data_IF_205210931678
#
_entry.id   IF_205210931678
#
_cell.length_a   1.000
_cell.length_b   1.000
_cell.length_c   1.000
_cell.angle_alpha   90.00
_cell.angle_beta   90.00
_cell.angle_gamma   90.00
#
_symmetry.space_group_name_H-M   'P 1'
#
loop_
_entity.id
_entity.type
_entity.pdbx_description
1 polymer ?
#
# COMPACT_ATOMS: atom_id res chain seq x y z
N UNK A 1 -28.21 -14.35 20.52
CA UNK A 1 -27.74 -13.01 19.83
C UNK A 1 -26.75 -13.81 18.80
N UNK A 2 -25.95 -15.11 19.49
CA UNK A 2 -25.26 -15.49 18.46
C UNK A 2 -24.89 -16.14 16.97
N UNK A 3 -26.53 -16.56 16.73
CA UNK A 3 -26.97 -17.71 15.72
C UNK A 3 -27.38 -17.26 14.53
N UNK A 4 -27.94 -15.87 14.64
CA UNK A 4 -28.36 -15.26 13.53
C UNK A 4 -27.02 -14.70 12.67
N UNK A 5 -26.20 -13.96 12.98
CA UNK A 5 -24.87 -13.52 12.61
C UNK A 5 -24.37 -14.67 11.91
N UNK A 6 -24.11 -15.90 12.00
CA UNK A 6 -23.25 -17.00 11.89
C UNK A 6 -24.15 -17.15 10.78
N UNK A 7 -25.22 -17.02 10.07
CA UNK A 7 -26.55 -17.41 8.70
C UNK A 7 -26.04 -16.58 7.74
N UNK A 8 -25.85 -15.23 7.94
CA UNK A 8 -26.02 -14.40 7.34
C UNK A 8 -24.82 -14.14 6.14
N UNK A 9 -23.33 -14.64 7.01
CA UNK A 9 -22.01 -14.51 6.15
C UNK A 9 -21.93 -15.86 5.42
N UNK A 10 -22.84 -17.15 5.27
CA UNK A 10 -22.71 -18.12 4.44
C UNK A 10 -23.42 -17.69 3.35
N UNK A 11 -24.67 -16.77 3.09
CA UNK A 11 -25.12 -16.63 2.48
C UNK A 11 -24.78 -15.49 1.24
N UNK A 12 -23.69 -14.76 1.86
CA UNK A 12 -22.72 -13.72 0.63
C UNK A 12 -22.24 -14.45 -0.16
N UNK A 13 -21.54 -15.40 -0.07
CA UNK A 13 -19.80 -16.20 -0.72
C UNK A 13 -20.72 -17.08 -1.57
N UNK A 14 -21.93 -17.19 -2.23
CA UNK A 14 -22.37 -17.80 -3.74
C UNK A 14 -22.59 -17.15 -4.58
N UNK A 15 -22.91 -15.74 -4.38
CA UNK A 15 -23.11 -14.88 -5.95
C UNK A 15 -22.18 -14.26 -6.42
N UNK A 16 -20.38 -14.65 -6.68
CA UNK A 16 -19.42 -14.04 -6.83
C UNK A 16 -18.61 -14.91 -8.11
N UNK A 17 -19.40 -16.05 -8.49
CA UNK A 17 -18.75 -17.61 -9.20
C UNK A 17 -19.52 -17.16 -10.74
N UNK A 18 -19.70 -16.54 -11.72
CA UNK A 18 -19.74 -16.71 -12.93
C UNK A 18 -18.95 -16.04 -13.98
N UNK A 19 -17.75 -16.95 -14.30
CA UNK A 19 -17.51 -16.22 -15.98
C UNK A 19 -16.15 -16.70 -16.05
N UNK A 20 -15.51 -17.46 -15.98
CA UNK A 20 -13.64 -17.67 -16.40
C UNK A 20 -13.64 -19.34 -16.48
N UNK A 21 -14.20 -19.58 -18.10
CA UNK A 21 -14.09 -20.95 -18.30
C UNK A 21 -12.37 -21.49 -18.38
N UNK A 22 -11.71 -21.34 -17.44
CA UNK A 22 -10.13 -22.11 -17.85
C UNK A 22 -10.38 -23.37 -18.98
N UNK A 23 -9.26 -23.10 -19.83
CA UNK A 23 -9.54 -24.36 -20.47
C UNK A 23 -8.61 -25.83 -20.40
N UNK A 24 -9.89 -26.84 -19.68
CA UNK A 24 -9.23 -28.01 -19.31
C UNK A 24 -8.47 -28.90 -20.16
N UNK A 25 -7.59 -29.42 -19.86
CA UNK A 25 -6.94 -30.84 -20.45
C UNK A 25 -8.37 -31.82 -20.85
N UNK A 26 -8.44 -33.00 -22.25
CA UNK A 26 -8.84 -33.71 -22.52
C UNK A 26 -9.19 -34.93 -21.69
N UNK A 27 -8.89 -34.63 -20.23
CA UNK A 27 -8.21 -35.71 -19.19
C UNK A 27 -8.90 -35.14 -17.99
N UNK A 28 -9.83 -33.46 -17.86
CA UNK A 28 -9.99 -32.85 -16.68
C UNK A 28 -9.13 -32.36 -16.06
N UNK A 29 -7.84 -32.73 -16.26
CA UNK A 29 -6.65 -31.80 -15.07
C UNK A 29 -6.15 -30.46 -15.72
N UNK A 30 -5.82 -29.55 -14.81
CA UNK A 30 -5.36 -27.94 -14.73
C UNK A 30 -3.88 -28.73 -14.96
N UNK A 31 -3.39 -28.17 -15.66
CA UNK A 31 -2.10 -28.63 -15.97
C UNK A 31 -0.98 -27.90 -14.47
N UNK A 32 -0.88 -28.51 -13.46
CA UNK A 32 0.40 -27.86 -12.71
C UNK A 32 1.58 -27.41 -13.29
N UNK A 33 1.15 -26.26 -12.88
CA UNK A 33 2.76 -25.45 -13.27
C UNK A 33 3.49 -25.25 -11.92
N UNK A 34 3.98 -26.02 -11.52
CA UNK A 34 5.16 -26.40 -10.57
C UNK A 34 5.70 -24.63 -10.75
N UNK A 35 5.99 -24.04 -9.68
CA UNK A 35 6.57 -22.70 -9.67
C UNK A 35 8.13 -23.19 -10.42
N UNK A 36 8.52 -22.92 -11.19
CA UNK A 36 9.83 -22.90 -11.70
C UNK A 36 10.87 -21.92 -10.74
N UNK A 37 11.15 -22.38 -9.55
CA UNK A 37 12.60 -21.92 -9.36
C UNK A 37 13.57 -22.68 -10.02
N UNK A 38 13.66 -22.79 -10.74
CA UNK A 38 14.76 -23.22 -11.54
C UNK A 38 15.96 -22.64 -11.07
N UNK A 39 17.06 -23.59 -11.34
CA UNK A 39 18.50 -23.40 -11.62
C UNK A 39 18.83 -22.56 -12.21
N UNK A 40 18.29 -22.16 -13.22
CA UNK A 40 18.10 -20.64 -14.32
C UNK A 40 18.57 -19.68 -14.22
N UNK A 41 18.39 -19.10 -12.77
CA UNK A 41 18.60 -17.63 -12.32
C UNK A 41 20.36 -17.73 -11.78
N UNK A 42 20.19 -17.14 -12.72
CA UNK A 42 22.16 -16.67 -12.68
C UNK A 42 22.12 -15.25 -11.01
N UNK A 43 22.76 -15.21 -10.57
CA UNK A 43 22.92 -14.56 -9.28
C UNK A 43 22.68 -12.84 -10.15
N UNK A 44 21.49 -12.44 -9.62
CA UNK A 44 20.98 -10.89 -9.85
C UNK A 44 21.59 -10.13 -8.70
N UNK A 45 21.28 -9.00 -8.86
CA UNK A 45 21.65 -8.08 -7.59
C UNK A 45 21.38 -8.15 -6.73
N UNK A 46 19.87 -8.75 -6.27
CA UNK A 46 18.70 -8.62 -6.01
C UNK A 46 19.54 -9.72 -4.50
N UNK A 47 19.84 -10.90 -5.38
CA UNK A 47 20.27 -11.71 -3.74
C UNK A 47 21.70 -11.66 -3.50
N UNK A 48 22.58 -10.83 -4.33
CA UNK A 48 23.63 -10.57 -4.13
C UNK A 48 23.78 -9.32 -3.02
N UNK A 49 23.29 -8.51 -3.18
CA UNK A 49 22.98 -7.23 -2.64
C UNK A 49 22.68 -7.94 -0.86
N UNK A 50 21.26 -9.11 -0.83
CA UNK A 50 20.50 -9.83 0.30
C UNK A 50 22.16 -10.41 0.51
N UNK A 51 22.68 -11.03 0.29
CA UNK A 51 23.98 -11.93 0.50
C UNK A 51 24.98 -11.39 1.30
N UNK A 52 25.02 -9.93 0.75
CA UNK A 52 26.70 -8.89 1.38
C UNK A 52 25.73 -8.42 2.58
N UNK A 53 24.55 -7.96 2.85
CA UNK A 53 24.03 -8.26 4.00
C UNK A 53 23.94 -9.08 5.05
N UNK A 54 23.77 -10.07 4.43
CA UNK A 54 23.93 -10.90 5.39
C UNK A 54 25.07 -11.23 6.12
N UNK A 55 26.25 -11.15 4.96
CA UNK A 55 27.66 -11.40 5.62
C UNK A 55 27.71 -10.45 6.81
N UNK A 56 27.62 -9.52 6.67
CA UNK A 56 27.81 -8.20 7.64
C UNK A 56 26.89 -8.09 8.54
N UNK A 57 25.99 -8.93 8.82
CA UNK A 57 24.91 -9.02 9.61
C UNK A 57 24.62 -10.54 10.23
N UNK A 58 25.55 -11.58 10.46
CA UNK A 58 25.50 -12.72 10.80
C UNK A 58 24.48 -13.08 12.18
N UNK A 59 24.16 -12.41 12.94
CA UNK A 59 22.99 -12.19 13.88
C UNK A 59 21.69 -12.65 12.96
N UNK A 60 21.69 -11.05 11.99
CA UNK A 60 20.58 -11.15 11.26
C UNK A 60 20.15 -12.59 10.69
N UNK A 61 21.53 -12.72 9.55
CA UNK A 61 20.95 -14.12 8.85
C UNK A 61 20.34 -15.23 9.63
N UNK A 62 20.79 -15.65 10.66
CA UNK A 62 19.88 -16.72 11.77
C UNK A 62 18.87 -16.03 12.24
N UNK A 63 18.41 -15.43 12.23
CA UNK A 63 16.77 -14.20 12.46
C UNK A 63 16.06 -15.16 11.31
N UNK A 64 16.63 -13.91 9.79
CA UNK A 64 16.24 -14.55 8.54
C UNK A 64 15.76 -16.25 8.42
N UNK A 65 16.80 -17.46 8.77
CA UNK A 65 16.82 -18.14 8.77
C UNK A 65 15.59 -18.82 9.83
N UNK A 66 15.40 -18.42 10.72
CA UNK A 66 14.07 -18.86 11.38
C UNK A 66 13.23 -18.93 11.59
N UNK A 67 12.63 -16.76 10.88
CA UNK A 67 11.65 -16.43 10.41
C UNK A 67 11.02 -17.27 9.17
N UNK A 68 11.83 -17.41 7.96
CA UNK A 68 11.25 -18.34 6.97
C UNK A 68 11.41 -19.92 7.42
N UNK A 69 12.14 -20.69 8.58
CA UNK A 69 11.48 -21.80 9.27
C UNK A 69 10.48 -22.03 9.69
N UNK A 70 9.94 -20.73 10.43
CA UNK A 70 8.43 -20.45 11.13
C UNK A 70 7.41 -20.72 9.80
N UNK A 71 7.87 -19.43 8.84
CA UNK A 71 6.80 -19.42 7.66
C UNK A 71 6.67 -21.06 7.08
N UNK A 72 7.41 -22.30 7.17
CA UNK A 72 7.55 -23.24 6.43
C UNK A 72 6.54 -24.39 7.58
N UNK A 73 6.99 -23.62 8.95
CA UNK A 73 5.89 -24.83 9.88
C UNK A 73 4.72 -24.52 9.71
N UNK A 74 4.33 -22.97 9.97
CA UNK A 74 2.89 -22.34 9.32
C UNK A 74 2.13 -22.90 8.01
N UNK A 75 2.63 -22.39 7.06
CA UNK A 75 2.08 -23.02 5.52
C UNK A 75 3.03 -24.18 4.60
N UNK A 76 3.29 -25.12 5.43
CA UNK A 76 4.19 -25.95 4.63
C UNK A 76 4.02 -26.57 3.32
N UNK A 77 2.79 -25.76 2.42
CA UNK A 77 2.36 -26.14 1.19
C UNK A 77 3.12 -25.39 0.13
N UNK A 78 4.20 -25.98 -0.62
CA UNK A 78 4.97 -25.15 -1.65
C UNK A 78 4.38 -25.00 -2.75
N UNK A 79 3.05 -24.71 -3.07
CA UNK A 79 1.88 -24.29 -3.78
C UNK A 79 1.40 -22.48 -3.67
N UNK A 80 1.91 -22.88 -2.27
CA UNK A 80 1.76 -21.22 -1.70
C UNK A 80 2.68 -21.01 -1.22
N UNK A 81 3.71 -21.87 -0.50
CA UNK A 81 5.00 -21.02 0.54
C UNK A 81 6.19 -21.70 -0.27
N UNK A 82 6.65 -21.34 -1.68
CA UNK A 82 7.46 -21.78 -2.45
C UNK A 82 8.94 -22.02 -1.85
N UNK A 83 9.23 -21.25 -0.72
CA UNK A 83 10.49 -20.86 -0.44
C UNK A 83 10.59 -20.99 1.30
N UNK A 84 11.41 -21.96 1.59
CA UNK A 84 11.54 -22.85 3.04
C UNK A 84 12.84 -22.68 3.04
N UNK A 85 13.88 -22.30 2.58
CA UNK A 85 15.17 -22.30 2.79
C UNK A 85 15.35 -20.61 3.00
N UNK A 86 16.78 -20.69 3.38
CA UNK A 86 17.49 -18.91 2.87
C UNK A 86 18.44 -19.82 1.25
N UNK A 87 18.71 -20.75 0.93
CA UNK A 87 19.00 -20.94 -0.23
C UNK A 87 17.86 -20.96 -1.71
N UNK A 88 17.20 -21.18 -0.92
CA UNK A 88 15.39 -20.98 -1.81
C UNK A 88 15.01 -19.41 -2.26
N UNK A 89 15.34 -18.55 -0.86
CA UNK A 89 15.59 -17.43 -0.92
C UNK A 89 16.28 -16.60 -1.84
N UNK A 90 17.09 -16.63 -2.13
CA UNK A 90 18.21 -16.60 -3.32
C UNK A 90 18.02 -16.33 -4.37
N UNK A 91 16.84 -17.50 -4.73
CA UNK A 91 16.71 -17.63 -6.43
C UNK A 91 15.18 -17.05 -6.58
N UNK A 92 14.64 -16.87 -5.21
CA UNK A 92 13.54 -16.49 -5.56
C UNK A 92 13.27 -14.77 -5.57
N UNK A 93 14.54 -14.15 -4.64
CA UNK A 93 14.55 -12.52 -4.62
C UNK A 93 14.78 -12.39 -6.11
N UNK A 94 15.96 -13.08 -7.38
CA UNK A 94 16.18 -13.01 -8.59
C UNK A 94 15.00 -12.94 -9.13
N UNK A 95 14.22 -14.29 -9.24
CA UNK A 95 12.85 -14.21 -9.78
C UNK A 95 11.92 -13.02 -9.90
N UNK A 96 11.66 -12.36 -8.52
CA UNK A 96 10.78 -11.85 -8.21
C UNK A 96 10.63 -10.19 -8.78
N UNK A 97 12.25 -10.41 -9.12
CA UNK A 97 12.52 -8.45 -9.46
C UNK A 97 12.68 -8.37 -10.88
N UNK A 98 12.35 -9.73 -11.84
CA UNK A 98 11.85 -9.59 -12.54
C UNK A 98 10.63 -10.10 -13.66
N UNK A 99 9.77 -10.15 -12.68
CA UNK A 99 8.49 -10.62 -12.79
C UNK A 99 7.01 -9.41 -12.52
N UNK A 100 6.04 -9.23 -13.59
CA UNK A 100 4.91 -8.77 -13.48
C UNK A 100 4.51 -9.02 -11.65
N UNK A 101 3.97 -7.84 -11.18
CA UNK A 101 3.64 -7.99 -9.81
C UNK A 101 2.60 -9.09 -9.54
N UNK A 102 1.47 -9.51 -10.16
CA UNK A 102 0.94 -10.78 -10.69
C UNK A 102 1.38 -12.06 -11.11
N UNK A 103 2.66 -12.12 -11.03
CA UNK A 103 3.91 -13.85 -11.18
C UNK A 103 4.54 -14.17 -10.55
N UNK A 104 4.70 -13.74 -9.47
CA UNK A 104 5.33 -13.88 -8.20
C UNK A 104 5.05 -14.75 -7.70
N UNK A 105 3.43 -15.22 -7.28
CA UNK A 105 3.01 -16.61 -7.47
C UNK A 105 1.95 -17.30 -8.19
N UNK A 106 2.15 -18.27 -7.98
CA UNK A 106 1.34 -19.14 -8.98
C UNK A 106 0.37 -18.37 -9.73
N UNK A 107 0.17 -18.20 -11.04
CA UNK A 107 -1.15 -17.89 -12.03
C UNK A 107 -2.07 -18.77 -11.58
N UNK A 108 -3.69 -18.13 -11.85
CA UNK A 108 -4.81 -18.86 -11.52
C UNK A 108 -5.52 -19.49 -10.37
N UNK A 109 -4.93 -19.53 -9.09
CA UNK A 109 -5.07 -20.10 -8.00
C UNK A 109 -6.11 -19.08 -7.51
N UNK A 110 -5.96 -17.69 -7.46
CA UNK A 110 -6.78 -16.83 -7.04
C UNK A 110 -7.76 -15.92 -7.38
N UNK A 111 -7.73 -16.33 -8.91
CA UNK A 111 -9.41 -15.93 -10.02
C UNK A 111 -9.62 -14.60 -10.12
N UNK A 112 -8.65 -13.67 -9.61
CA UNK A 112 -8.42 -12.46 -10.20
C UNK A 112 -7.36 -11.52 -9.92
N UNK A 113 -6.66 -10.34 -10.81
CA UNK A 113 -5.86 -9.69 -11.12
C UNK A 113 -5.41 -9.10 -9.88
N UNK A 114 -6.94 -8.62 -8.78
CA UNK A 114 -6.49 -8.07 -7.79
C UNK A 114 -5.85 -8.74 -6.20
N UNK A 115 -6.29 -10.25 -6.72
CA UNK A 115 -5.95 -11.14 -5.47
C UNK A 115 -4.56 -11.74 -6.14
N UNK A 116 -4.30 -11.84 -7.36
CA UNK A 116 -3.04 -12.11 -7.88
C UNK A 116 -2.01 -11.14 -7.17
N UNK A 117 -2.18 -10.10 -7.36
CA UNK A 117 -1.07 -8.90 -6.78
C UNK A 117 -0.99 -8.95 -5.58
N UNK A 118 -2.21 -8.95 -5.04
CA UNK A 118 -1.91 -8.86 -3.17
C UNK A 118 -1.24 -10.03 -2.72
N UNK A 119 -1.67 -11.32 -3.39
CA UNK A 119 -0.52 -12.51 -2.55
C UNK A 119 0.37 -12.53 -3.07
N UNK A 120 0.77 -12.04 -4.30
CA UNK A 120 1.97 -11.97 -4.41
C UNK A 120 3.33 -10.94 -4.01
N UNK A 121 2.60 -9.82 -3.67
CA UNK A 121 2.91 -8.94 -2.83
C UNK A 121 3.09 -9.34 -1.66
N UNK A 122 2.46 -9.58 -0.63
CA UNK A 122 2.41 -10.15 0.74
C UNK A 122 3.14 -11.53 1.03
N UNK A 123 3.11 -12.11 0.10
CA UNK A 123 4.22 -13.00 0.63
C UNK A 123 5.36 -12.90 0.82
N UNK A 124 6.21 -12.19 -0.14
CA UNK A 124 7.41 -11.35 -0.02
C UNK A 124 7.64 -10.81 1.23
N UNK A 125 6.88 -10.19 1.85
CA UNK A 125 6.72 -9.66 3.04
C UNK A 125 6.77 -10.70 4.43
N UNK A 126 5.34 -12.01 4.11
CA UNK A 126 5.45 -12.56 4.97
C UNK A 126 6.56 -13.56 5.44
N UNK A 127 7.19 -13.73 4.65
CA UNK A 127 8.66 -14.34 4.86
C UNK A 127 9.78 -14.01 5.96
N UNK A 128 9.65 -12.49 5.87
CA UNK A 128 10.21 -11.43 6.99
C UNK A 128 9.77 -11.64 7.89
N UNK A 129 7.93 -11.00 7.69
CA UNK A 129 6.97 -10.74 9.16
C UNK A 129 6.93 -11.74 9.98
N UNK A 130 7.52 -13.21 10.60
CA UNK A 130 7.22 -14.19 10.78
C UNK A 130 7.95 -13.76 12.68
N UNK A 131 6.73 -13.64 13.48
CA UNK A 131 7.30 -12.97 14.92
C UNK A 131 8.21 -13.87 15.76
N UNK A 132 9.00 -12.94 16.14
CA UNK A 132 10.83 -13.77 16.87
C UNK A 132 10.81 -13.46 18.12
N UNK A 133 10.92 -14.53 19.05
CA UNK A 133 10.61 -14.15 20.81
C UNK A 133 11.81 -13.18 20.73
N UNK A 134 13.01 -13.58 20.15
CA UNK A 134 14.23 -12.69 20.38
C UNK A 134 14.11 -11.27 20.19
N UNK A 135 13.00 -10.44 19.02
CA UNK A 135 12.66 -9.56 18.70
C UNK A 135 11.84 -8.49 19.69
N UNK A 136 11.17 -9.41 20.54
CA UNK A 136 10.16 -8.76 20.97
C UNK A 136 9.96 -8.15 22.30
N UNK A 137 11.59 -7.84 22.82
CA UNK A 137 11.69 -6.60 23.86
C UNK A 137 12.26 -5.75 22.80
N UNK A 138 12.35 -5.63 21.56
CA UNK A 138 13.22 -4.54 20.92
C UNK A 138 11.71 -3.27 20.77
N UNK A 139 12.84 -2.04 21.02
CA UNK A 139 11.05 -0.70 19.95
C UNK A 139 10.88 -0.57 18.70
N UNK A 140 11.06 -2.06 17.93
CA UNK A 140 10.44 -2.44 16.66
C UNK A 140 8.65 -2.27 16.87
N UNK A 141 8.61 -1.57 15.40
CA UNK A 141 6.85 -2.22 15.03
C UNK A 141 6.28 -3.26 15.45
N UNK A 142 7.16 -4.39 15.03
CA UNK A 142 6.71 -5.53 15.30
C UNK A 142 7.78 -6.02 15.47
N UNK A 143 7.68 -7.24 16.16
CA UNK A 143 9.07 -7.85 16.46
C UNK A 143 9.82 -9.02 15.67
N UNK A 144 9.82 -8.67 14.10
CA UNK A 144 10.11 -9.34 12.91
C UNK A 144 11.36 -9.04 12.39
N UNK A 145 12.03 -9.41 11.75
CA UNK A 145 13.36 -9.31 10.92
C UNK A 145 12.67 -7.56 10.29
N UNK A 146 12.07 -7.70 9.34
CA UNK A 146 11.59 -7.02 8.05
C UNK A 146 11.98 -5.31 8.99
N UNK A 147 12.02 -5.05 10.29
CA UNK A 147 11.80 -3.92 10.82
C UNK A 147 13.33 -3.74 11.51
N UNK A 148 13.65 -4.81 11.46
CA UNK A 148 15.39 -4.39 11.36
C UNK A 148 16.15 -3.53 10.73
N UNK A 149 17.01 -2.31 10.95
CA UNK A 149 17.72 -1.44 10.11
C UNK A 149 18.48 -1.63 8.96
N UNK A 150 19.04 -2.82 8.93
CA UNK A 150 19.69 -3.75 7.69
C UNK A 150 18.70 -4.23 6.40
N UNK A 151 18.23 -4.48 7.06
CA UNK A 151 16.73 -5.10 6.48
C UNK A 151 16.36 -4.58 5.32
N UNK A 152 15.47 -3.02 6.32
CA UNK A 152 14.29 -2.34 5.43
C UNK A 152 15.48 -1.72 4.50
N UNK A 153 16.24 -1.10 5.03
CA UNK A 153 17.44 -0.62 4.09
C UNK A 153 17.96 -1.57 2.96
N UNK A 154 18.29 -3.11 3.22
CA UNK A 154 18.32 -3.87 1.84
C UNK A 154 16.85 -3.54 1.21
N UNK A 155 15.64 -3.84 1.91
CA UNK A 155 14.17 -3.84 1.20
C UNK A 155 14.53 -2.78 0.30
N UNK A 156 15.11 -1.91 0.52
CA UNK A 156 14.91 0.15 -0.42
C UNK A 156 15.74 -0.50 -1.89
N UNK A 157 17.08 -1.36 -1.39
CA UNK A 157 17.35 -1.48 -3.01
C UNK A 157 17.36 -2.55 -3.50
N UNK A 158 16.30 -3.38 -2.95
CA UNK A 158 15.60 -4.61 -3.46
C UNK A 158 14.26 -3.93 -4.40
N UNK A 159 13.43 -2.99 -3.61
CA UNK A 159 12.62 -3.09 -4.48
C UNK A 159 12.61 -1.62 -5.47
N UNK A 160 13.77 -0.74 -5.20
CA UNK A 160 14.35 -0.09 -6.40
C UNK A 160 14.97 -0.90 -8.13
N UNK A 161 15.51 -2.35 -7.37
CA UNK A 161 15.97 -3.02 -8.60
C UNK A 161 14.46 -3.43 -9.43
N UNK A 162 13.70 -3.57 -8.75
CA UNK A 162 12.02 -4.21 -9.06
C UNK A 162 11.17 -3.16 -9.70
N UNK A 163 11.95 -1.63 -9.54
CA UNK A 163 11.36 -0.73 -10.25
C UNK A 163 11.94 -0.07 -11.13
N UNK A 164 13.53 -0.78 -11.57
CA UNK A 164 13.88 -0.79 -12.55
C UNK A 164 13.63 -1.42 -13.96
N UNK A 165 12.83 -2.51 -13.21
CA UNK A 165 12.06 -3.93 -14.14
C UNK A 165 10.97 -2.85 -14.80
N UNK A 166 9.93 -2.42 -13.80
CA UNK A 166 8.58 -2.12 -13.95
C UNK A 166 8.34 -1.03 -14.75
N UNK A 167 9.76 0.32 -14.68
CA UNK A 167 9.88 0.99 -15.68
C UNK A 167 10.58 0.74 -17.36
N UNK A 168 10.97 -0.32 -17.19
CA UNK A 168 11.41 -0.60 -18.57
C UNK A 168 10.71 -1.34 -19.66
N UNK A 169 10.88 -0.98 -20.87
CA UNK A 169 9.64 -1.81 -21.93
C UNK A 169 9.49 -3.05 -21.85
N UNK A 170 10.25 -3.54 -21.21
CA UNK A 170 9.98 -5.39 -21.38
C UNK A 170 8.62 -5.57 -20.24
N UNK A 171 8.46 -4.93 -19.12
CA UNK A 171 7.41 -4.69 -18.31
C UNK A 171 5.95 -4.06 -19.21
N UNK A 172 5.79 -3.89 -20.27
CA UNK A 172 5.09 -3.98 -21.26
C UNK A 172 4.37 -4.72 -21.80
N UNK A 173 3.45 -4.99 -22.33
CA UNK A 173 2.93 -6.30 -23.26
C UNK A 173 1.50 -5.68 -23.43
N UNK A 174 1.71 -6.15 -25.05
CA UNK A 174 -0.51 -6.04 -25.62
C UNK A 174 -1.10 -6.89 -24.42
N UNK A 175 -0.70 -7.88 -24.64
CA UNK A 175 -1.22 -8.86 -24.05
C UNK A 175 -1.66 -8.46 -22.01
N UNK A 176 -0.43 -7.99 -21.54
CA UNK A 176 -1.30 -7.75 -20.12
C UNK A 176 -2.24 -6.11 -20.54
N UNK A 177 -2.43 -5.24 -21.50
CA UNK A 177 -3.62 -4.36 -21.62
C UNK A 177 -4.66 -5.35 -22.27
N UNK A 178 -4.34 -6.17 -22.97
CA UNK A 178 -5.81 -7.36 -22.96
C UNK A 178 -6.68 -7.58 -21.94
N UNK A 179 -5.23 -7.76 -20.80
CA UNK A 179 -5.92 -8.55 -19.64
C UNK A 179 -6.47 -7.28 -18.95
N UNK A 180 -5.98 -6.45 -18.43
CA UNK A 180 -6.40 -5.41 -17.91
C UNK A 180 -7.74 -4.40 -18.30
N UNK A 181 -8.29 -4.69 -19.73
CA UNK A 181 -9.38 -4.36 -20.79
C UNK A 181 -10.42 -4.87 -20.12
N UNK A 182 -10.27 -6.57 -20.22
CA UNK A 182 -11.47 -7.31 -19.67
C UNK A 182 -11.60 -7.15 -18.20
N UNK A 183 -10.85 -6.46 -17.03
CA UNK A 183 -11.03 -6.57 -15.91
C UNK A 183 -11.98 -5.07 -15.31
N UNK A 184 -13.37 -4.89 -15.08
CA UNK A 184 -14.01 -4.09 -15.09
C UNK A 184 -13.17 -2.58 -13.91
N UNK A 185 -12.75 -3.32 -12.95
CA UNK A 185 -12.54 -2.90 -11.62
C UNK A 185 -11.34 -1.49 -11.93
N UNK A 186 -10.27 -2.29 -13.10
CA UNK A 186 -9.47 -0.98 -13.57
C UNK A 186 -10.01 0.78 -14.42
N UNK A 187 -11.57 0.45 -14.75
CA UNK A 187 -12.28 1.22 -15.20
C UNK A 187 -11.35 1.93 -16.58
N UNK A 188 -11.23 0.69 -17.34
CA UNK A 188 -9.90 1.11 -18.62
C UNK A 188 -11.20 1.85 -19.87
N UNK A 189 -12.39 1.17 -19.54
CA UNK A 189 -13.37 1.46 -20.64
C UNK A 189 -13.91 2.70 -20.68
N UNK A 190 -13.98 3.54 -19.45
CA UNK A 190 -14.65 4.62 -19.45
C UNK A 190 -14.29 5.67 -19.93
N UNK A 191 -12.65 5.58 -20.57
CA UNK A 191 -12.54 7.14 -21.08
C UNK A 191 -12.14 7.86 -19.82
N UNK A 192 -11.87 7.81 -18.90
CA UNK A 192 -11.46 8.21 -17.94
C UNK A 192 -9.81 8.77 -18.00
N UNK A 193 -8.71 7.80 -18.77
CA UNK A 193 -7.54 7.84 -18.62
C UNK A 193 -6.64 8.23 -20.28
N UNK A 194 -5.58 8.66 -20.34
CA UNK A 194 -4.82 8.96 -21.46
C UNK A 194 -4.82 7.31 -22.56
N UNK A 195 -4.36 7.99 -23.24
CA UNK A 195 -4.55 6.87 -24.66
C UNK A 195 -3.74 5.74 -24.24
N UNK A 196 -3.72 4.39 -24.43
CA UNK A 196 -3.05 3.19 -23.77
C UNK A 196 -1.68 3.58 -24.72
N UNK A 197 -1.56 4.52 -25.39
CA UNK A 197 -0.62 4.38 -27.04
C UNK A 197 0.65 5.15 -25.92
N UNK A 198 0.08 5.84 -24.96
CA UNK A 198 1.44 6.63 -24.28
C UNK A 198 2.44 5.35 -22.93
N UNK A 199 1.48 4.35 -23.02
CA UNK A 199 2.57 3.31 -21.61
C UNK A 199 2.99 2.39 -22.48
N UNK A 200 4.21 2.46 -22.12
CA UNK A 200 5.85 1.92 -22.82
C UNK A 200 6.45 1.17 -21.28
N UNK A 201 5.45 1.52 -19.82
CA UNK A 201 6.18 0.20 -19.27
C UNK A 201 4.62 0.05 -18.27
N UNK A 202 4.93 -0.81 -17.11
CA UNK A 202 4.22 -1.15 -16.23
C UNK A 202 3.39 0.62 -15.40
N UNK A 203 4.86 1.06 -15.27
CA UNK A 203 5.00 1.89 -14.10
C UNK A 203 4.12 3.42 -14.79
N UNK A 204 4.22 3.04 -16.02
CA UNK A 204 3.24 4.40 -16.69
C UNK A 204 1.83 4.51 -16.62
N UNK A 205 1.31 2.91 -17.23
CA UNK A 205 0.30 2.32 -16.82
C UNK A 205 0.45 2.63 -15.21
N UNK A 206 0.52 2.24 -14.32
CA UNK A 206 0.47 2.22 -13.02
C UNK A 206 0.25 4.04 -12.57
N UNK A 207 1.17 4.88 -12.71
CA UNK A 207 0.77 6.10 -12.56
C UNK A 207 0.08 6.50 -13.78
N UNK A 208 -0.62 6.15 -14.71
CA UNK A 208 -1.81 6.64 -15.99
C UNK A 208 -2.19 7.93 -15.54
N UNK A 209 -1.95 9.00 -16.79
CA UNK A 209 -2.78 10.32 -16.33
C UNK A 209 -4.30 10.36 -16.80
N UNK A 210 -4.92 11.00 -16.11
CA UNK A 210 -6.59 11.56 -16.64
C UNK A 210 -6.15 11.86 -18.62
N UNK A 211 -7.42 11.76 -18.59
CA UNK A 211 -7.64 12.49 -20.02
C UNK A 211 -8.42 13.60 -20.29
N UNK A 212 -8.37 14.38 -19.09
CA UNK A 212 -8.77 15.95 -18.79
C UNK A 212 -9.76 15.70 -17.28
N UNK A 213 -10.14 17.10 -16.95
CA UNK A 213 -10.78 17.18 -15.78
C UNK A 213 -12.39 17.23 -15.79
N UNK A 214 -12.53 16.83 -16.92
CA UNK A 214 -13.73 15.96 -17.26
C UNK A 214 -13.67 14.66 -16.16
N UNK A 215 -13.23 13.94 -16.24
CA UNK A 215 -12.55 12.36 -15.91
C UNK A 215 -12.70 12.14 -13.89
N UNK A 216 -12.60 13.69 -13.30
CA UNK A 216 -12.39 13.94 -12.02
C UNK A 216 -12.97 15.01 -12.05
N UNK A 217 -14.16 15.36 -11.85
CA UNK A 217 -14.78 16.24 -11.45
C UNK A 217 -14.42 17.24 -9.92
N UNK A 218 -14.45 18.30 -9.69
CA UNK A 218 -13.90 19.14 -8.72
C UNK A 218 -15.46 19.33 -7.82
N UNK A 219 -15.53 18.86 -6.66
CA UNK A 219 -16.63 19.19 -5.86
C UNK A 219 -16.54 20.81 -5.49
N UNK A 220 -18.00 21.80 -5.89
CA UNK A 220 -17.48 23.15 -5.48
C UNK A 220 -16.51 23.61 -5.75
N UNK A 221 -16.06 23.81 -6.71
CA UNK A 221 -14.72 24.36 -7.28
C UNK A 221 -13.78 26.16 -6.67
N UNK A 222 -15.13 26.61 -6.13
CA UNK A 222 -15.16 27.95 -5.54
C UNK A 222 -15.67 27.98 -4.25
N UNK A 223 -15.90 27.09 -3.59
CA UNK A 223 -16.63 27.12 -1.98
C UNK A 223 -15.23 26.25 -1.29
N UNK A 224 -14.50 27.09 -0.66
CA UNK A 224 -12.50 26.61 -0.70
C UNK A 224 -13.14 25.88 0.91
N UNK A 225 -14.46 26.05 1.85
CA UNK A 225 -14.71 25.41 2.88
C UNK A 225 -14.86 23.83 2.23
N UNK A 226 -15.09 23.48 1.17
CA UNK A 226 -15.15 22.05 1.00
C UNK A 226 -13.68 21.38 0.27
N UNK A 227 -13.18 20.53 1.24
CA UNK A 227 -11.93 19.82 1.08
C UNK A 227 -12.56 18.69 0.06
N UNK A 228 -11.50 18.12 -1.02
CA UNK A 228 -12.00 17.38 -1.62
C UNK A 228 -11.20 16.22 -1.34
N UNK A 229 -11.34 14.69 -2.11
CA UNK A 229 -10.64 13.93 -2.14
C UNK A 229 -9.01 13.65 -2.60
N UNK A 230 -8.32 13.20 -2.28
CA UNK A 230 -6.94 14.21 -2.83
C UNK A 230 -6.96 12.81 -3.64
N UNK A 231 -6.97 11.43 -3.81
CA UNK A 231 -6.75 10.30 -4.74
C UNK A 231 -8.12 9.66 -4.69
N UNK A 232 -8.40 8.44 -5.79
CA UNK A 232 -9.57 7.23 -6.05
C UNK A 232 -8.69 6.28 -4.70
N UNK A 233 -9.79 6.75 -3.80
CA UNK A 233 -9.20 5.78 -2.55
C UNK A 233 -10.79 5.39 -1.81
N UNK A 234 -10.29 4.51 -0.39
CA UNK A 234 -11.00 4.56 0.31
C UNK A 234 -10.81 4.90 2.08
N UNK A 235 -11.57 6.34 2.53
CA UNK A 235 -11.22 6.46 3.66
C UNK A 235 -11.38 5.62 4.72
N UNK A 236 -10.33 6.18 5.95
CA UNK A 236 -10.20 5.30 7.28
C UNK A 236 -10.71 5.64 7.88
N UNK A 237 -11.26 6.72 8.30
CA UNK A 237 -11.67 7.21 9.47
C UNK A 237 -10.53 9.36 9.72
N UNK A 238 -11.62 9.28 10.84
CA UNK A 238 -11.09 11.08 11.18
C UNK A 238 -10.65 10.90 12.76
N UNK A 239 -9.00 11.08 13.17
CA UNK A 239 -8.86 10.99 14.55
C UNK A 239 -8.64 12.15 14.92
N UNK A 240 -8.76 12.64 16.30
CA UNK A 240 -8.30 13.71 16.80
C UNK A 240 -7.33 13.62 17.45
N UNK A 241 -6.13 15.11 17.10
CA UNK A 241 -4.72 14.95 17.94
C UNK A 241 -5.46 15.89 19.07
N UNK A 242 -4.68 15.66 20.55
CA UNK A 242 -4.60 15.51 21.56
C UNK A 242 -3.25 17.01 21.36
N UNK A 243 -3.18 17.56 22.53
CA UNK A 243 -3.08 19.26 23.05
C UNK A 243 -1.47 18.69 23.16
N UNK A 244 -0.91 17.83 22.62
CA UNK A 244 0.24 17.31 22.76
C UNK A 244 1.37 16.87 21.53
N UNK A 245 0.13 16.72 20.43
CA UNK A 245 0.11 16.43 19.07
C UNK A 245 0.43 14.67 18.95
N UNK A 246 -0.36 13.93 20.01
CA UNK A 246 -0.66 12.58 19.99
C UNK A 246 -1.75 12.32 19.35
N UNK A 247 -1.72 11.14 18.44
CA UNK A 247 -3.57 10.69 18.42
C UNK A 247 -3.28 8.92 18.69
N UNK A 248 -4.31 8.31 18.71
CA UNK A 248 -4.49 7.03 19.53
C UNK A 248 -4.63 6.46 18.24
N UNK A 249 -3.24 5.40 18.45
CA UNK A 249 -3.29 3.72 16.98
C UNK A 249 -4.27 2.69 18.05
N UNK A 250 -5.09 2.41 17.20
CA UNK A 250 -5.81 0.82 17.63
C UNK A 250 -4.76 0.02 17.83
N UNK A 251 -4.98 -1.29 18.55
CA UNK A 251 -4.77 -2.29 19.02
C UNK A 251 -4.86 -3.10 17.18
N UNK A 252 -3.59 -3.84 16.78
CA UNK A 252 -3.74 -4.61 15.31
C UNK A 252 -4.47 -5.95 16.23
N UNK A 253 -5.38 -6.52 15.28
CA UNK A 253 -6.18 -7.68 16.35
C UNK A 253 -6.58 -8.22 15.10
N UNK A 254 -6.36 -9.79 15.26
CA UNK A 254 -6.31 -10.50 14.17
C UNK A 254 -7.66 -11.13 13.72
N UNK A 255 -8.23 -11.81 12.76
CA UNK A 255 -9.48 -12.28 12.91
C UNK A 255 -10.20 -13.56 13.76
N UNK A 256 -9.06 -13.96 14.47
CA UNK A 256 -8.76 -15.30 15.32
C UNK A 256 -8.73 -14.41 16.81
N UNK A 257 -9.07 -13.24 17.25
CA UNK A 257 -8.99 -12.46 18.43
C UNK A 257 -7.75 -12.57 19.40
N UNK A 258 -6.39 -12.66 18.24
CA UNK A 258 -5.07 -12.43 18.92
C UNK A 258 -5.16 -11.15 18.84
N UNK A 259 -4.13 -10.45 19.46
CA UNK A 259 -3.82 -9.30 19.78
C UNK A 259 -2.10 -9.25 18.95
N UNK A 260 -2.00 -8.37 18.26
CA UNK A 260 -0.74 -8.73 17.41
C UNK A 260 0.23 -7.19 18.22
N UNK A 261 -0.63 -6.04 18.39
CA UNK A 261 0.02 -5.17 18.79
C UNK A 261 -1.04 -4.52 19.82
N UNK A 262 -0.69 -3.90 20.99
CA UNK A 262 -1.24 -2.90 21.61
C UNK A 262 -1.59 -1.58 21.28
N UNK A 263 -2.50 -0.99 21.57
CA UNK A 263 -2.97 0.16 21.31
C UNK A 263 -1.45 1.04 21.90
N UNK A 264 -1.37 1.94 20.62
CA UNK A 264 -0.14 2.86 20.75
C UNK A 264 -0.53 4.66 20.34
N UNK A 265 0.07 5.54 21.03
CA UNK A 265 0.14 6.79 21.05
C UNK A 265 1.26 7.13 20.19
N UNK A 266 0.71 7.59 18.68
CA UNK A 266 1.64 8.12 17.99
C UNK A 266 1.86 10.04 17.48
N UNK A 267 3.10 10.43 17.33
CA UNK A 267 2.98 12.08 17.69
C UNK A 267 3.00 12.39 15.81
N UNK A 268 2.35 13.87 15.98
CA UNK A 268 2.36 14.53 14.72
C UNK A 268 4.06 14.37 14.22
N UNK A 269 5.13 15.13 15.29
CA UNK A 269 6.19 14.96 14.98
C UNK A 269 6.82 13.78 13.94
N UNK A 270 6.78 12.68 14.81
CA UNK A 270 7.69 11.40 14.27
C UNK A 270 6.48 11.46 12.53
N UNK A 271 5.58 11.52 12.14
CA UNK A 271 4.45 11.68 11.11
C UNK A 271 4.92 12.76 9.92
N UNK A 272 5.74 13.82 10.58
CA UNK A 272 6.47 14.65 10.01
C UNK A 272 7.85 14.54 9.89
N UNK A 273 8.08 13.62 10.71
CA UNK A 273 9.58 13.71 10.47
C UNK A 273 10.77 15.34 10.76
N UNK A 274 12.25 14.75 11.01
CA UNK A 274 12.80 15.80 11.49
C UNK A 274 12.40 17.16 10.90
N UNK A 275 12.26 16.96 9.35
CA UNK A 275 12.13 18.08 8.25
C UNK A 275 11.02 19.44 8.97
N UNK A 276 9.70 18.45 8.93
CA UNK A 276 8.98 19.18 9.60
C UNK A 276 8.58 19.07 11.22
N UNK A 277 9.44 19.34 12.38
CA UNK A 277 8.87 19.27 13.48
C UNK A 277 9.14 20.60 13.90
N UNK A 278 9.09 21.89 13.13
CA UNK A 278 8.66 23.28 13.37
C UNK A 278 7.38 23.28 13.12
N UNK A 279 6.67 22.35 12.12
CA UNK A 279 5.21 22.40 11.64
C UNK A 279 4.06 21.57 13.00
N UNK A 280 4.80 20.60 13.81
CA UNK A 280 4.00 19.84 14.41
C UNK A 280 3.55 20.38 15.34
N UNK A 281 3.60 21.48 16.19
CA UNK A 281 3.01 22.08 16.92
C UNK A 281 1.70 22.82 16.52
N UNK A 282 1.19 23.19 14.92
CA UNK A 282 0.47 23.80 14.77
C UNK A 282 -0.91 22.93 14.37
N UNK A 283 -0.62 21.01 14.53
CA UNK A 283 -1.94 20.31 14.12
C UNK A 283 -1.92 19.85 15.89
N UNK A 284 -1.84 20.21 16.40
CA UNK A 284 -1.82 19.71 18.32
C UNK A 284 -3.61 20.36 17.88
N UNK A 285 -4.26 19.65 18.56
CA UNK A 285 -5.87 19.74 18.77
C UNK A 285 -6.42 19.86 17.61
N UNK A 286 -5.65 18.83 16.09
CA UNK A 286 -6.06 19.07 15.27
C UNK A 286 -6.66 17.80 14.78
N UNK A 287 -6.95 17.38 13.49
CA UNK A 287 -7.46 16.08 13.33
C UNK A 287 -6.54 15.72 12.34
N UNK A 288 -6.71 14.58 12.50
CA UNK A 288 -5.88 13.35 11.16
C UNK A 288 -7.13 12.31 10.70
N UNK A 289 -6.81 12.47 9.34
CA UNK A 289 -7.52 11.10 8.61
C UNK A 289 -6.57 10.76 7.32
N UNK A 290 -6.80 9.88 6.99
CA UNK A 290 -6.00 8.90 5.83
C UNK A 290 -7.19 8.03 4.97
N UNK A 291 -6.27 8.00 3.70
CA UNK A 291 -7.21 7.10 2.66
C UNK A 291 -6.47 6.49 2.02
N UNK A 292 -6.32 4.96 2.08
CA UNK A 292 -5.79 3.90 1.16
C UNK A 292 -6.43 3.87 -0.52
N UNK A 293 -5.39 3.03 -1.18
CA UNK A 293 -5.54 3.52 -2.73
C UNK A 293 -5.23 1.97 -2.84
N UNK A 294 -6.32 1.44 -3.82
CA UNK A 294 -6.24 -0.43 -3.97
C UNK A 294 -5.21 -0.44 -5.39
N UNK A 295 -4.94 -1.34 -5.67
CA UNK A 295 -4.22 -1.75 -7.28
C UNK A 295 -4.30 -1.08 -8.30
N UNK A 296 -6.00 -1.05 -8.27
CA UNK A 296 -6.93 -0.81 -9.60
C UNK A 296 -7.06 0.85 -9.77
N UNK A 297 -6.95 1.91 -8.31
CA UNK A 297 -7.00 2.63 -8.53
C UNK A 297 -6.27 3.48 -9.08
N UNK A 298 -6.52 4.83 -9.74
CA UNK A 298 -5.50 6.12 -10.14
C UNK A 298 -4.51 6.20 -8.76
N UNK A 299 -3.43 6.14 -9.60
CA UNK A 299 -2.32 6.63 -8.71
C UNK A 299 -1.56 7.77 -8.61
N UNK A 300 -2.32 8.85 -8.89
CA UNK A 300 -1.86 10.13 -8.68
C UNK A 300 -3.07 10.73 -7.69
N UNK A 301 -2.34 11.63 -6.79
CA UNK A 301 -2.97 12.06 -6.20
C UNK A 301 -2.75 13.76 -6.02
N UNK A 302 -3.81 14.58 -5.83
CA UNK A 302 -4.20 15.79 -6.11
C UNK A 302 -4.06 17.13 -4.25
N UNK A 303 -4.09 18.23 -4.83
CA UNK A 303 -4.31 18.94 -3.50
C UNK A 303 -5.80 18.99 -3.03
N UNK A 304 -6.03 18.94 -1.98
CA UNK A 304 -7.35 18.55 -1.65
C UNK A 304 -8.10 20.32 -1.25
N UNK A 305 -7.40 20.97 -1.25
CA UNK A 305 -7.54 22.07 -0.29
C UNK A 305 -6.79 23.54 -1.74
N UNK A 306 -7.31 24.61 -1.87
CA UNK A 306 -6.43 25.79 -2.45
C UNK A 306 -5.91 26.24 -1.18
N UNK A 307 -4.64 26.86 -1.78
CA UNK A 307 -3.68 27.55 -0.66
C UNK A 307 -2.39 27.79 -1.48
N UNK A 308 -1.65 27.93 -0.88
CA UNK A 308 0.32 28.49 -0.98
C UNK A 308 1.00 27.20 -0.49
N UNK A 309 1.68 26.56 -0.71
CA UNK A 309 2.58 25.88 -0.37
C UNK A 309 3.68 26.45 0.61
N UNK A 310 3.54 25.91 1.61
CA UNK A 310 4.82 26.17 2.83
C UNK A 310 5.97 25.78 2.58
N UNK A 311 5.71 23.90 2.89
CA UNK A 311 7.18 23.74 2.87
C UNK A 311 6.80 21.98 1.90
N UNK A 312 7.65 20.95 1.21
CA UNK A 312 7.67 20.11 0.50
C UNK A 312 8.68 19.69 0.77
N UNK A 313 8.57 18.42 1.26
CA UNK A 313 9.51 17.34 1.46
C UNK A 313 10.01 15.73 1.90
N UNK A 314 10.73 14.60 1.45
CA UNK A 314 10.29 13.23 1.41
C UNK A 314 10.91 12.59 2.76
N UNK A 315 10.32 12.14 3.57
CA UNK A 315 10.69 11.61 4.82
C UNK A 315 11.20 9.85 4.21
N UNK A 316 12.85 9.64 3.57
CA UNK A 316 13.21 8.26 3.70
C UNK A 316 12.76 7.46 4.91
N UNK A 317 12.09 6.06 4.94
CA UNK A 317 12.45 5.97 6.40
C UNK A 317 12.52 3.85 5.58
N UNK A 318 11.32 2.97 5.99
CA UNK A 318 11.43 1.88 5.96
C UNK A 318 10.65 1.54 4.43
N UNK A 319 10.04 0.03 3.74
CA UNK A 319 9.95 0.21 2.71
C UNK A 319 9.17 -1.00 2.83
N UNK A 320 8.29 -1.36 3.50
CA UNK A 320 7.77 -2.36 4.55
C UNK A 320 6.17 -2.54 4.15
N UNK A 321 5.06 -3.50 4.34
CA UNK A 321 4.18 -3.69 4.21
C UNK A 321 2.66 -2.76 4.26
N UNK A 322 3.37 -2.24 5.17
CA UNK A 322 2.21 -0.84 5.48
C UNK A 322 1.67 -1.94 6.81
N UNK A 323 1.77 -3.12 7.38
CA UNK A 323 0.94 -3.54 8.63
C UNK A 323 1.65 -4.93 9.13
N UNK A 324 1.05 -6.05 9.02
CA UNK A 324 1.90 -7.24 9.61
C UNK A 324 0.89 -8.07 8.63
N UNK A 325 1.53 -8.87 7.96
CA UNK A 325 0.93 -10.02 7.23
C UNK A 325 1.28 -11.51 7.96
N UNK A 326 0.07 -12.12 8.13
CA UNK A 326 -0.26 -13.40 8.58
C UNK A 326 -0.60 -14.76 7.14
N UNK A 327 -0.36 -15.69 7.56
CA UNK A 327 -1.38 -16.84 6.90
C UNK A 327 -2.52 -17.41 7.36
N UNK A 328 -3.67 -17.09 6.45
CA UNK A 328 -5.06 -17.86 6.97
C UNK A 328 -5.15 -19.12 6.50
N UNK A 329 -5.06 -20.28 7.11
CA UNK A 329 -6.03 -21.54 6.98
C UNK A 329 -7.17 -21.52 6.76
N UNK A 330 -8.08 -21.09 6.71
CA UNK A 330 -9.54 -20.62 6.46
C UNK A 330 -9.77 -20.63 5.36
N UNK A 331 -9.16 -19.31 4.81
CA UNK A 331 -9.06 -18.87 3.35
C UNK A 331 -8.34 -19.30 2.12
N UNK A 332 -6.90 -19.74 2.85
CA UNK A 332 -5.76 -20.21 2.05
C UNK A 332 -4.92 -18.97 1.60
N UNK A 333 -5.03 -17.91 2.18
CA UNK A 333 -4.51 -16.60 1.75
C UNK A 333 -3.36 -16.00 2.44
N UNK A 334 -2.50 -15.09 2.14
CA UNK A 334 -2.02 -13.84 3.12
C UNK A 334 -2.42 -12.78 3.09
N UNK A 335 -2.44 -12.75 4.56
CA UNK A 335 -3.81 -11.63 4.61
C UNK A 335 -2.59 -10.24 5.52
N UNK A 336 -2.90 -8.98 4.81
CA UNK A 336 -2.36 -7.66 5.80
C UNK A 336 -3.34 -7.25 6.31
N UNK A 337 -2.73 -6.77 7.85
CA UNK A 337 -3.39 -6.55 9.12
C UNK A 337 -2.92 -4.79 8.91
N UNK A 338 -3.62 -4.21 8.43
CA UNK A 338 -3.05 -2.73 8.27
C UNK A 338 -4.10 -1.83 9.03
N UNK A 339 -4.96 -2.45 10.12
CA UNK A 339 -5.66 -1.35 10.55
C UNK A 339 -5.49 -0.33 11.63
N UNK A 340 -4.08 -0.69 12.19
CA UNK A 340 -3.69 0.50 13.09
C UNK A 340 -3.10 2.12 12.25
N UNK A 341 -3.06 3.09 12.67
CA UNK A 341 -2.53 4.31 12.59
C UNK A 341 -1.13 4.17 12.37
N UNK A 342 -0.70 3.61 13.44
CA UNK A 342 0.87 3.24 13.95
C UNK A 342 2.16 3.07 12.23
N UNK A 343 2.06 2.72 11.45
CA UNK A 343 2.64 1.66 10.42
C UNK A 343 3.04 3.29 9.40
N UNK A 344 2.15 4.24 8.90
CA UNK A 344 2.46 5.54 8.25
C UNK A 344 3.54 6.30 8.61
N UNK A 345 3.75 6.00 10.15
CA UNK A 345 5.26 7.04 10.25
C UNK A 345 6.38 6.13 10.42
N UNK A 346 6.73 5.04 9.86
CA UNK A 346 7.49 4.69 9.68
C UNK A 346 7.64 3.86 8.60
N UNK A 347 7.08 4.41 7.41
CA UNK A 347 7.20 4.17 6.15
C UNK A 347 7.64 5.52 5.06
N UNK A 348 8.38 5.30 4.20
CA UNK A 348 8.70 6.33 3.23
C UNK A 348 7.55 6.75 2.83
N UNK A 349 7.54 8.56 3.18
CA UNK A 349 6.62 9.43 2.83
C UNK A 349 7.01 10.83 2.28
N UNK A 350 5.91 11.68 1.37
CA UNK A 350 6.16 12.93 1.18
C UNK A 350 5.61 13.59 2.47
N UNK A 351 5.61 14.81 2.50
CA UNK A 351 5.00 15.74 3.17
C UNK A 351 4.65 16.95 2.41
N UNK A 352 3.61 17.84 2.12
CA UNK A 352 3.59 19.05 1.37
C UNK A 352 2.56 19.55 2.45
N UNK A 353 2.96 20.59 2.99
CA UNK A 353 2.15 21.43 3.64
C UNK A 353 1.55 22.81 3.26
N UNK A 354 0.69 23.11 3.07
CA UNK A 354 -0.82 24.47 2.57
C UNK A 354 -0.99 25.37 3.53
N UNK A 355 -0.52 26.34 3.43
CA UNK A 355 -1.10 27.47 4.48
C UNK A 355 -2.53 28.00 3.53
N UNK A 356 -3.57 27.70 4.10
CA UNK A 356 -4.97 28.23 3.96
C UNK A 356 -5.73 29.05 4.65
N UNK A 357 -7.06 29.88 4.59
CA UNK A 357 -7.41 30.83 5.46
C UNK A 357 -7.59 29.61 6.49
N UNK A 358 -8.05 28.62 6.37
CA UNK A 358 -8.66 27.67 7.15
C UNK A 358 -7.49 27.51 8.09
N UNK A 359 -6.32 27.28 7.87
CA UNK A 359 -5.42 26.86 8.97
C UNK A 359 -4.53 26.49 8.11
N UNK A 360 -3.24 25.32 8.61
CA UNK A 360 -2.52 24.98 7.80
C UNK A 360 -2.87 23.52 7.34
N UNK A 361 -2.74 23.13 6.53
CA UNK A 361 -3.18 21.47 5.82
C UNK A 361 -2.03 20.78 5.46
N UNK A 362 -1.54 19.50 5.87
CA UNK A 362 -0.22 18.58 5.43
C UNK A 362 -1.44 17.62 4.51
N UNK A 363 -0.39 17.40 3.31
CA UNK A 363 -1.31 15.99 3.05
C UNK A 363 -0.19 15.12 2.08
N UNK A 364 0.25 14.08 2.90
CA UNK A 364 1.11 12.93 3.20
C UNK A 364 0.56 11.89 2.50
N UNK A 365 1.10 11.64 1.10
CA UNK A 365 1.32 10.46 0.53
C UNK A 365 2.30 9.58 0.88
N UNK A 366 2.17 8.59 1.20
CA UNK A 366 2.90 7.30 2.20
C UNK A 366 2.98 6.38 0.71
N UNK A 367 4.24 5.88 0.45
CA UNK A 367 4.09 4.60 -0.43
C UNK A 367 4.97 3.60 0.64
N UNK A 368 3.72 2.33 0.54
CA UNK A 368 4.10 0.85 1.35
C UNK A 368 4.45 -0.16 0.13
N UNK A 369 5.02 -1.11 0.87
CA UNK A 369 5.07 -2.15 -0.39
C UNK A 369 6.35 -2.46 -1.53
N UNK A 370 6.59 -2.82 -2.34
CA UNK A 370 7.36 -2.84 -3.30
C UNK A 370 8.03 -1.96 -3.94
N UNK A 371 7.49 -0.96 -4.72
CA UNK A 371 8.21 0.56 -4.94
C UNK A 371 7.91 1.65 -4.36
N UNK A 372 7.08 1.43 -3.04
CA UNK A 372 7.19 2.74 -1.89
C UNK A 372 7.91 3.81 -2.33
N UNK A 373 7.14 4.29 -3.86
CA UNK A 373 7.50 6.01 -3.94
C UNK A 373 6.78 6.90 -3.86
N UNK A 374 7.64 8.09 -3.62
CA UNK A 374 6.33 9.37 -3.73
C UNK A 374 6.98 10.12 -4.28
N UNK A 375 6.30 10.74 -5.26
CA UNK A 375 7.04 11.52 -6.55
C UNK A 375 5.96 12.73 -6.56
N UNK A 376 6.84 13.68 -6.64
CA UNK A 376 6.30 14.93 -6.79
C UNK A 376 5.96 16.00 -8.12
N UNK A 377 5.22 16.56 -8.59
CA UNK A 377 5.66 17.70 -9.87
C UNK A 377 6.30 18.51 -9.37
N UNK A 378 7.18 18.74 -10.30
CA UNK A 378 8.62 19.81 -10.49
C UNK A 378 8.16 21.53 -10.12
N UNK A 379 6.59 21.59 -10.42
CA UNK A 379 6.10 23.03 -9.90
C UNK A 379 5.28 22.71 -8.29
N UNK A 380 5.17 21.88 -7.76
CA UNK A 380 5.32 21.60 -6.16
C UNK A 380 6.79 22.41 -5.36
N UNK A 381 6.32 23.57 -5.13
CA UNK A 381 8.08 23.92 -4.37
C UNK A 381 6.95 25.24 -3.19
N UNK A 382 7.74 25.25 -2.13
CA UNK A 382 7.56 26.34 -1.31
C UNK A 382 7.17 28.04 -2.06
N UNK A 383 6.11 28.92 -1.87
CA UNK A 383 5.59 30.08 -2.05
C UNK A 383 4.40 29.61 -3.23
N UNK A 384 4.76 28.48 -3.74
CA UNK A 384 3.63 28.11 -4.94
C UNK A 384 2.55 27.94 -4.81
N UNK A 385 1.10 28.71 -5.31
CA UNK A 385 -0.21 28.92 -5.18
C UNK A 385 -0.95 27.33 -5.66
N UNK A 386 -1.86 27.19 -5.06
CA UNK A 386 -2.49 25.64 -5.48
C UNK A 386 -4.25 25.73 -5.49
N UNK A 387 -4.86 25.26 -6.16
CA UNK A 387 -6.36 25.09 -6.17
C UNK A 387 -6.04 23.69 -6.17
N UNK A 388 -7.61 23.58 -5.38
CA UNK A 388 -7.80 22.26 -4.60
C UNK A 388 -8.42 21.70 -6.67
N UNK A 389 -7.90 20.35 -6.01
CA UNK A 389 -8.11 19.38 -7.73
C UNK A 389 -6.74 19.42 -8.57
N UNK A 390 -5.69 20.44 -8.12
CA UNK A 390 -4.52 20.36 -8.79
C UNK A 390 -3.53 19.00 -8.54
N UNK A 391 -2.84 18.64 -9.87
CA UNK A 391 -2.27 16.84 -9.48
C UNK A 391 -1.28 17.73 -8.19
N UNK A 392 -0.78 16.74 -7.45
CA UNK A 392 0.33 17.59 -6.76
C UNK A 392 1.65 16.31 -6.65
N UNK A 393 1.36 15.14 -7.21
CA UNK A 393 2.46 13.65 -7.80
C UNK A 393 1.65 12.55 -8.11
N UNK A 394 2.55 11.31 -7.70
CA UNK A 394 2.04 10.36 -8.02
C UNK A 394 3.19 9.27 -7.58
N UNK A 395 2.05 7.72 -7.44
CA UNK A 395 2.91 6.69 -6.78
C UNK A 395 3.26 6.08 -8.24
N UNK A 396 4.70 5.55 -8.17
CA UNK A 396 4.44 3.86 -8.60
C UNK A 396 4.52 2.60 -8.04
N UNK A 397 4.20 2.05 -8.84
CA UNK A 397 3.77 0.70 -8.17
C UNK A 397 4.19 0.23 -7.10
N UNK A 398 3.23 -0.69 -5.84
CA UNK A 398 3.22 -0.47 -4.57
C UNK A 398 1.64 0.14 -3.58
N UNK A 399 2.16 -0.63 -3.03
CA UNK A 399 0.89 -0.33 -1.83
C UNK A 399 0.91 1.17 -1.66
N UNK A 400 -0.52 2.38 -1.65
CA UNK A 400 -0.34 3.37 -1.37
C UNK A 400 -1.40 4.00 -0.27
N UNK A 401 -1.23 4.55 0.65
CA UNK A 401 -2.30 5.51 1.18
C UNK A 401 -2.21 7.16 1.43
N UNK A 402 -2.60 8.29 1.64
CA UNK A 402 -2.59 9.36 2.01
C UNK A 402 -3.26 9.94 3.04
N UNK A 403 -2.32 10.33 4.13
CA UNK A 403 -2.62 11.36 4.95
C UNK A 403 -2.81 12.71 5.16
N UNK A 404 -3.86 13.13 5.53
CA UNK A 404 -3.82 14.25 5.61
C UNK A 404 -4.42 15.23 7.33
N UNK A 405 -3.36 15.76 7.63
CA UNK A 405 -3.39 16.52 8.91
C UNK A 405 -4.36 18.08 8.58
N UNK A 406 -4.83 18.44 9.84
CA UNK A 406 -5.73 19.58 9.73
C UNK A 406 -5.23 20.40 10.59
N UNK A 407 -4.89 21.83 11.05
CA UNK A 407 -5.00 22.34 11.54
C UNK A 407 -6.22 22.81 12.70
N UNK A 408 -6.24 22.63 14.45
CA UNK A 408 -7.87 22.64 15.10
C UNK A 408 -8.60 23.82 14.82
N UNK A 409 -8.27 24.88 14.33
CA UNK A 409 -8.90 26.35 13.76
C UNK A 409 -9.78 25.70 12.65
N UNK A 410 -9.24 24.86 12.19
CA UNK A 410 -10.15 24.75 10.63
C UNK A 410 -11.54 23.81 11.01
N UNK A 411 -11.74 23.27 12.07
CA UNK A 411 -13.06 22.31 12.48
C UNK A 411 -13.38 21.87 11.46
N UNK A 412 -12.60 20.95 10.89
CA UNK A 412 -12.73 19.92 10.02
C UNK A 412 -13.28 19.33 10.39
N UNK A 413 -14.19 18.32 9.57
CA UNK A 413 -15.30 17.82 9.74
C UNK A 413 -15.14 16.35 8.22
N UNK A 414 -14.83 15.25 8.28
CA UNK A 414 -14.99 14.02 7.42
C UNK A 414 -16.81 14.34 7.10
N UNK A 415 -17.05 13.96 5.99
CA UNK A 415 -18.40 14.09 5.27
C UNK A 415 -18.49 13.41 3.88
N UNK A 416 -17.47 11.88 4.04
CA UNK A 416 -17.67 10.77 3.20
C UNK A 416 -19.09 9.98 4.07
N UNK A 417 -19.29 9.23 2.47
CA UNK A 417 -21.23 8.53 2.78
C UNK A 417 -20.22 7.25 3.86
N UNK A 418 -20.74 6.23 4.38
CA UNK A 418 -21.09 5.35 4.90
C UNK A 418 -21.41 4.12 3.76
N UNK A 419 -20.69 2.91 3.57
CA UNK A 419 -21.75 1.76 3.01
C UNK A 419 -20.55 1.12 2.14
N UNK A 420 -19.28 1.84 2.93
CA UNK A 420 -18.06 0.35 2.11
C UNK A 420 -18.13 -0.86 2.34
N UNK A 421 -17.65 -1.70 1.16
CA UNK A 421 -17.80 -3.30 1.55
C UNK A 421 -16.41 -4.01 1.01
N UNK A 422 -15.71 -4.72 1.54
CA UNK A 422 -14.81 -5.16 0.86
C UNK A 422 -13.30 -5.26 1.51
N UNK A 423 -12.21 -5.81 1.53
CA UNK A 423 -11.06 -5.83 1.86
C UNK A 423 -10.61 -4.22 2.54
N UNK A 424 -10.05 -4.10 2.96
CA UNK A 424 -9.67 -2.71 3.71
C UNK A 424 -10.68 -1.62 3.50
N UNK A 425 -11.75 -1.54 3.42
CA UNK A 425 -13.10 -0.70 3.68
C UNK A 425 -13.20 -1.02 5.43
N UNK A 426 -12.73 0.49 5.96
CA UNK A 426 -13.08 1.15 7.75
C UNK A 426 -14.61 1.20 7.87
N UNK A 427 -15.43 0.71 6.42
CA UNK A 427 -17.10 1.41 6.58
C UNK A 427 -17.33 2.81 5.60
N UNK A 428 -16.58 3.13 5.30
CA UNK A 428 -16.73 4.44 4.17
C UNK A 428 -16.87 3.78 2.71
N UNK A 429 -18.03 4.65 1.66
CA UNK A 429 -17.67 4.51 0.18
C UNK A 429 -16.65 4.58 -0.44
N UNK A 430 -15.90 4.14 -1.12
CA UNK A 430 -15.04 4.91 -2.33
C UNK A 430 -15.60 5.83 -2.99
N UNK A 431 -14.28 6.87 -2.58
CA UNK A 431 -14.39 7.90 -3.22
C UNK A 431 -13.64 8.63 -4.36
N UNK A 432 -13.78 9.15 -5.47
CA UNK A 432 -12.81 9.74 -6.41
C UNK A 432 -11.93 11.34 -6.46
N UNK A 433 -11.02 11.29 -6.95
CA UNK A 433 -10.34 12.35 -6.37
C UNK A 433 -11.61 13.35 -6.98
N UNK A 434 -11.08 13.83 -6.56
CA UNK A 434 -12.08 15.64 -6.42
C UNK A 434 -13.37 15.56 -5.87
N UNK A 435 -14.16 14.13 -5.90
CA UNK A 435 -15.41 14.58 -4.82
C UNK A 435 -14.69 15.19 -3.31
N UNK A 436 -16.33 15.29 -2.97
CA UNK A 436 -16.35 16.18 -1.49
C UNK A 436 -15.84 14.86 -0.56
N UNK A 437 -14.74 15.25 -0.02
CA UNK A 437 -13.83 14.00 1.05
C UNK A 437 -14.22 14.97 2.83
N UNK A 438 -14.43 16.44 2.73
CA UNK A 438 -14.52 17.19 4.11
C UNK A 438 -14.83 18.37 3.92
N UNK A 439 -15.24 19.29 5.17
CA UNK A 439 -15.01 20.67 5.08
C UNK A 439 -14.80 20.96 6.09
N UNK A 440 -14.11 22.10 6.15
CA UNK A 440 -14.23 23.52 6.98
C UNK A 440 -15.37 23.95 7.84
N UNK A 441 -15.21 24.37 9.32
CA UNK A 441 -16.33 25.25 10.09
C UNK A 441 -16.00 26.51 10.02
#
# INVERSE_FOLDING_TARGET
>A
MNLIRKILCLLILVCLFAGGVAEQNADGSVPARTPVISEQFNSSYASESFKNMLKQHPDIQKLIEKSIAQAAEINPDRETNPVQSLDEMYGFLNYTVTCMPWNIMPEERYGNFATECDQSILYVYWLLDQPLQELENRELFYPSVEYLEPVYRWLTEYNNTWRDFLDSEESWKQEYLDMLLQDPSWNLDKGWYESPENWHSFNEFFSRKLSGNAARPIASPQDDTVVVSPADSLPQGLWKIDDKGLFHADPILREDGVTIKDSTYISVEQLLGEDGAEYAALFHDGYLTHTYLNYDDYHRYHFPVSGTVEAVYTVPYANAVGGVVYWDDQSGLYVLESNSLSWQSIETRGCVLINTEYGMVAVIPVGMGQVSSVNFLDNVKPGAKVTKGDELGYFLFGGSDCVMLFEGRSGFQLTVPEGGTGSYSAGYAHVFCGEEYGRFQ
#
